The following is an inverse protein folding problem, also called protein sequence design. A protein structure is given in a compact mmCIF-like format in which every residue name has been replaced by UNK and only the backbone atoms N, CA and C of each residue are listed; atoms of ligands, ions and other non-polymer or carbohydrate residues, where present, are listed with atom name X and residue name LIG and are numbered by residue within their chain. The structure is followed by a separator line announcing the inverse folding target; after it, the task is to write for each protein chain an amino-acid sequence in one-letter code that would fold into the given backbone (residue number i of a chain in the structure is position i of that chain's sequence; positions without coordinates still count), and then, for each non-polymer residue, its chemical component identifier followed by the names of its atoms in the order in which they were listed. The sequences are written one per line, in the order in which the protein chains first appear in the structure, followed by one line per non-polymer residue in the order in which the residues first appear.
data_IF_327535529261
#
_entry.id   IF_327535529261
#
_cell.length_a   1.000
_cell.length_b   1.000
_cell.length_c   1.000
_cell.angle_alpha   90.00
_cell.angle_beta   90.00
_cell.angle_gamma   90.00
#
_symmetry.space_group_name_H-M   'P 1'
#
loop_
_entity.id
_entity.type
_entity.pdbx_description
1 polymer ?
#
# COMPACT_ATOMS: atom_id res chain seq x y z
N UNK A 1 23.77 5.55 19.53
CA UNK A 1 23.81 7.08 19.62
C UNK A 1 24.07 7.66 18.66
N UNK A 2 23.35 8.47 17.93
CA UNK A 2 23.26 9.04 16.52
C UNK A 2 24.40 9.80 16.47
N UNK A 3 25.17 9.37 15.34
CA UNK A 3 26.61 10.53 15.36
C UNK A 3 25.69 12.29 15.57
N UNK A 4 26.29 12.81 16.13
CA UNK A 4 26.65 14.71 16.72
C UNK A 4 26.45 15.10 15.17
N UNK A 5 26.79 14.81 14.30
CA UNK A 5 26.92 14.93 12.78
C UNK A 5 25.66 15.37 12.28
N UNK A 6 24.57 14.56 12.60
CA UNK A 6 23.72 14.93 11.83
C UNK A 6 22.35 15.77 12.49
N UNK A 7 22.72 16.35 13.63
CA UNK A 7 21.76 17.11 14.56
C UNK A 7 21.63 18.50 13.74
N UNK A 8 22.55 19.38 13.52
CA UNK A 8 22.23 20.05 12.58
C UNK A 8 21.26 20.14 11.74
N UNK A 9 20.42 18.97 11.11
CA UNK A 9 19.92 19.03 9.80
C UNK A 9 18.44 18.96 10.23
N UNK A 10 18.21 18.52 11.62
CA UNK A 10 16.81 18.58 12.09
C UNK A 10 16.76 19.69 12.70
N UNK A 11 15.08 20.15 12.57
CA UNK A 11 14.29 21.07 13.47
C UNK A 11 13.58 19.65 13.91
N UNK A 12 12.78 20.34 15.23
CA UNK A 12 12.25 19.41 16.20
C UNK A 12 10.75 20.52 16.92
N UNK A 13 9.84 19.35 16.47
CA UNK A 13 8.51 19.52 16.53
C UNK A 13 7.20 18.77 17.21
N UNK A 14 6.35 19.37 18.02
CA UNK A 14 5.13 18.90 18.50
C UNK A 14 4.45 18.15 17.27
N UNK A 15 4.26 16.83 17.39
CA UNK A 15 3.82 16.34 16.26
C UNK A 15 2.13 16.27 15.93
N UNK A 16 1.69 17.73 16.55
CA UNK A 16 -0.09 18.29 16.11
C UNK A 16 0.42 19.17 15.33
N UNK A 17 1.82 19.27 14.91
CA UNK A 17 2.26 20.43 13.47
C UNK A 17 1.20 19.22 11.96
N UNK A 18 0.98 18.29 12.71
CA UNK A 18 0.38 17.66 11.20
C UNK A 18 -1.01 17.65 11.34
N UNK A 19 -2.01 17.77 12.33
CA UNK A 19 -3.13 17.99 12.53
C UNK A 19 -3.97 18.64 11.17
N UNK A 20 -3.08 19.75 10.97
CA UNK A 20 -3.66 20.40 9.73
C UNK A 20 -3.84 19.85 8.41
N UNK A 21 -2.57 19.53 8.08
CA UNK A 21 -2.18 18.65 6.46
C UNK A 21 -3.58 17.14 6.84
N UNK A 22 -3.46 16.93 8.17
CA UNK A 22 -4.79 15.80 7.76
C UNK A 22 -6.12 15.77 8.09
N UNK A 23 -6.39 16.86 8.50
CA UNK A 23 -7.64 17.46 8.25
C UNK A 23 -7.92 17.96 6.93
N UNK A 24 -7.32 18.19 5.52
CA UNK A 24 -7.20 18.67 4.68
C UNK A 24 -6.44 17.36 3.29
N UNK A 25 -7.13 16.19 3.74
CA UNK A 25 -6.65 15.28 2.52
C UNK A 25 -6.43 15.14 1.23
N UNK A 26 -7.41 16.43 0.99
CA UNK A 26 -7.26 16.63 -0.82
C UNK A 26 -6.55 17.48 -1.41
N UNK A 27 -5.65 18.27 -0.26
CA UNK A 27 -4.48 19.35 -0.51
C UNK A 27 -3.39 18.54 -0.32
N UNK A 28 -3.64 17.99 0.49
CA UNK A 28 -1.79 17.53 1.20
C UNK A 28 -2.13 15.88 0.99
N UNK A 29 -1.20 14.96 0.79
CA UNK A 29 -0.66 13.82 1.19
C UNK A 29 0.29 13.80 2.09
N UNK A 30 0.08 12.66 3.19
CA UNK A 30 0.72 12.36 4.51
C UNK A 30 0.81 11.25 4.48
N UNK A 31 1.98 10.77 4.01
CA UNK A 31 2.40 9.23 4.17
C UNK A 31 3.17 9.08 5.41
N UNK A 32 2.39 8.12 6.46
CA UNK A 32 3.67 7.57 7.55
C UNK A 32 3.85 6.62 7.97
N UNK A 33 4.68 6.03 8.84
CA UNK A 33 5.69 5.15 8.55
C UNK A 33 5.77 5.31 10.74
N UNK A 34 6.13 3.77 11.29
CA UNK A 34 6.63 4.12 12.74
C UNK A 34 8.09 4.83 12.80
N UNK A 35 8.77 4.87 11.92
CA UNK A 35 9.83 5.97 11.58
C UNK A 35 9.77 7.36 11.25
N UNK A 36 8.76 7.67 10.88
CA UNK A 36 8.59 9.06 10.41
C UNK A 36 7.70 9.05 8.81
N UNK A 37 7.84 9.94 8.12
CA UNK A 37 7.19 10.20 6.76
C UNK A 37 7.63 11.35 6.33
N UNK A 38 6.73 11.17 5.16
CA UNK A 38 6.62 12.21 4.13
C UNK A 38 5.25 13.30 3.91
N UNK A 39 5.33 14.45 4.55
CA UNK A 39 4.19 15.34 3.93
C UNK A 39 4.24 16.00 2.70
N UNK A 40 3.43 15.84 1.76
CA UNK A 40 3.40 16.62 0.33
C UNK A 40 2.28 17.18 0.00
N UNK A 41 1.95 18.06 -1.03
CA UNK A 41 1.07 18.32 -1.72
C UNK A 41 0.47 17.27 -2.49
N UNK A 42 -0.81 16.90 -2.28
CA UNK A 42 -1.70 15.98 -3.25
C UNK A 42 -1.95 16.79 -4.91
N UNK A 43 -1.26 16.27 -5.63
CA UNK A 43 -0.95 17.00 -7.13
C UNK A 43 -2.20 15.75 -7.20
N UNK A 44 -2.74 16.60 -8.05
CA UNK A 44 -4.11 15.51 -9.64
C UNK A 44 -3.17 15.52 -10.41
N UNK A 45 -3.15 14.59 -11.34
CA UNK A 45 -2.52 14.41 -12.88
C UNK A 45 -2.83 15.23 -13.58
N UNK A 46 -3.98 16.24 -13.60
CA UNK A 46 -4.97 17.37 -14.10
C UNK A 46 -3.97 18.76 -13.39
N UNK A 47 -3.48 18.50 -12.61
CA UNK A 47 -2.04 19.81 -11.88
C UNK A 47 -0.99 19.99 -12.42
N UNK A 48 -0.38 18.93 -12.83
CA UNK A 48 0.49 18.79 -13.44
C UNK A 48 1.20 19.71 -14.71
N UNK A 49 0.02 20.40 -15.62
CA UNK A 49 0.21 21.09 -16.38
C UNK A 49 0.09 22.48 -15.86
N UNK A 50 -0.72 22.62 -14.90
CA UNK A 50 -0.64 23.74 -14.07
C UNK A 50 0.95 24.01 -13.20
N UNK A 51 1.65 25.20 -13.59
CA UNK A 51 2.52 25.16 -12.79
C UNK A 51 2.13 25.80 -11.60
N UNK A 52 2.06 25.12 -10.03
CA UNK A 52 1.49 25.49 -8.91
C UNK A 52 2.84 26.28 -8.89
N UNK A 53 2.32 27.68 -8.40
CA UNK A 53 3.48 28.66 -7.81
C UNK A 53 4.10 28.13 -6.70
N UNK A 54 5.60 28.36 -6.74
CA UNK A 54 6.23 27.74 -5.41
C UNK A 54 5.91 28.20 -4.38
N UNK A 55 4.71 29.12 -4.21
CA UNK A 55 4.18 29.41 -2.43
C UNK A 55 3.10 28.36 -2.68
N UNK A 56 2.90 27.42 -3.52
CA UNK A 56 1.84 26.36 -3.08
C UNK A 56 1.98 24.82 -2.59
N UNK A 57 3.52 24.88 -2.96
CA UNK A 57 4.47 23.34 -2.79
C UNK A 57 5.04 23.07 -1.85
N UNK A 58 4.33 22.05 -0.96
CA UNK A 58 4.70 21.62 0.28
C UNK A 58 5.70 20.53 -0.13
N UNK A 59 6.87 19.90 0.61
CA UNK A 59 7.46 18.71 0.96
C UNK A 59 7.94 18.61 1.58
N UNK A 60 7.59 18.10 2.83
CA UNK A 60 8.44 17.84 4.38
C UNK A 60 8.56 16.66 4.81
N UNK A 61 9.98 16.28 4.88
CA UNK A 61 10.32 14.89 5.50
C UNK A 61 10.59 14.92 6.39
N UNK A 62 10.03 13.99 7.34
CA UNK A 62 10.37 13.77 8.88
C UNK A 62 10.14 12.49 9.70
N UNK A 63 11.08 12.65 10.57
CA UNK A 63 11.14 11.31 11.13
C UNK A 63 10.70 11.42 12.66
N UNK A 64 10.05 10.28 13.14
CA UNK A 64 9.55 10.39 14.42
C UNK A 64 10.65 9.93 15.31
N UNK A 65 10.93 10.80 16.36
CA UNK A 65 12.31 11.26 17.37
C UNK A 65 11.73 10.85 18.89
N UNK A 66 11.96 9.80 19.64
CA UNK A 66 11.69 9.93 20.89
C UNK A 66 12.25 10.32 21.79
N UNK A 67 11.19 11.09 22.80
CA UNK A 67 11.77 11.86 23.48
C UNK A 67 12.21 11.35 25.44
N UNK A 68 12.99 12.11 26.21
CA UNK A 68 12.64 11.09 27.31
C UNK A 68 11.69 10.76 28.06
N UNK A 69 10.80 11.44 27.79
CA UNK A 69 9.36 11.06 28.69
C UNK A 69 8.61 9.65 27.71
N UNK A 70 9.15 9.15 26.98
CA UNK A 70 8.60 7.87 25.91
C UNK A 70 7.49 8.73 24.99
N UNK A 71 7.55 9.77 24.80
CA UNK A 71 6.77 10.38 23.77
C UNK A 71 7.34 10.90 22.84
N UNK A 72 6.72 10.98 21.54
CA UNK A 72 7.59 10.86 19.95
C UNK A 72 7.15 12.65 19.76
N UNK A 73 8.04 13.47 18.81
CA UNK A 73 8.29 13.98 19.01
C UNK A 73 8.64 14.29 16.86
N UNK A 74 8.53 15.43 15.73
CA UNK A 74 8.55 15.36 14.50
C UNK A 74 10.32 16.06 14.71
N UNK A 75 11.05 15.40 14.07
CA UNK A 75 12.31 15.45 13.51
C UNK A 75 12.11 16.21 11.62
N UNK A 76 11.58 17.19 12.06
CA UNK A 76 11.61 18.17 10.04
C UNK A 76 12.94 18.23 9.64
N UNK A 77 13.35 18.04 8.45
CA UNK A 77 14.53 17.98 7.79
C UNK A 77 14.89 19.92 7.85
N UNK A 78 15.39 20.41 7.86
CA UNK A 78 15.28 21.94 8.18
C UNK A 78 15.63 22.45 6.53
N UNK A 79 16.22 21.65 5.67
CA UNK A 79 16.07 22.22 4.23
C UNK A 79 14.71 22.34 3.84
N UNK A 80 13.74 21.22 3.94
CA UNK A 80 12.52 21.13 3.65
C UNK A 80 11.70 22.42 4.71
N UNK A 81 11.85 21.87 5.63
CA UNK A 81 11.33 22.85 6.36
C UNK A 81 11.48 24.96 6.17
N UNK A 82 12.52 24.97 5.19
CA UNK A 82 13.33 26.59 5.16
C UNK A 82 12.33 26.59 3.66
N UNK A 83 11.97 25.72 2.83
CA UNK A 83 11.45 25.90 1.65
C UNK A 83 10.09 26.05 2.11
N UNK A 84 9.42 26.18 2.40
CA UNK A 84 7.99 25.83 2.59
C UNK A 84 7.45 27.19 2.46
N UNK A 85 6.06 27.60 2.37
CA UNK A 85 5.41 28.30 1.54
C UNK A 85 5.27 29.28 3.41
N UNK A 86 5.56 30.69 3.29
CA UNK A 86 5.39 31.28 4.44
C UNK A 86 4.18 31.14 5.56
N UNK A 87 2.93 30.75 4.98
CA UNK A 87 1.95 30.29 5.68
C UNK A 87 2.47 29.07 6.71
N UNK A 88 3.07 27.77 5.73
CA UNK A 88 3.20 26.85 6.66
C UNK A 88 4.62 26.84 7.71
N UNK A 89 5.45 27.72 7.17
CA UNK A 89 6.69 28.42 7.92
C UNK A 89 6.25 28.76 9.12
N UNK A 90 5.27 29.62 9.33
CA UNK A 90 4.47 30.23 10.03
C UNK A 90 3.82 28.84 11.04
N UNK A 91 3.39 27.92 10.75
CA UNK A 91 2.65 26.90 11.60
C UNK A 91 3.93 25.91 12.11
N UNK A 92 4.59 25.42 11.47
CA UNK A 92 6.06 24.69 11.63
C UNK A 92 6.24 25.76 13.17
N UNK A 93 6.88 26.71 13.01
CA UNK A 93 7.78 27.52 13.24
C UNK A 93 6.75 27.77 15.06
N UNK A 94 5.17 27.72 14.67
CA UNK A 94 4.39 27.63 16.20
C UNK A 94 4.62 26.33 16.95
N UNK A 95 5.54 25.26 16.47
CA UNK A 95 4.90 24.14 17.18
C UNK A 95 6.56 23.40 17.60
N UNK A 96 7.69 24.27 17.19
CA UNK A 96 8.73 24.34 17.71
C UNK A 96 9.14 24.02 18.73
N UNK A 97 9.71 23.02 19.31
CA UNK A 97 10.40 22.10 20.21
C UNK A 97 11.54 23.10 20.95
N UNK A 98 11.52 23.75 22.32
CA UNK A 98 12.97 24.56 22.50
C UNK A 98 13.89 23.55 23.25
N UNK A 99 14.72 23.06 23.02
CA UNK A 99 16.10 21.84 23.25
C UNK A 99 15.20 20.89 24.04
N UNK A 100 14.60 20.01 22.92
CA UNK A 100 14.69 18.69 23.45
C UNK A 100 15.23 17.81 24.05
N UNK A 101 14.78 16.85 24.63
CA UNK A 101 15.69 15.98 25.75
C UNK A 101 15.00 14.44 24.70
N UNK A 102 16.23 13.96 24.44
CA UNK A 102 16.40 12.33 23.46
C UNK A 102 16.34 11.73 24.44
N UNK A 103 15.48 10.43 23.75
CA UNK A 103 16.04 9.16 24.61
C UNK A 103 17.77 8.40 24.00
N UNK A 104 18.12 8.10 25.01
CA UNK A 104 19.69 7.37 24.47
C UNK A 104 19.23 6.48 22.94
N UNK A 105 18.30 5.72 23.07
CA UNK A 105 18.11 4.37 22.46
C UNK A 105 16.93 4.81 21.59
N UNK A 106 16.50 4.99 20.12
CA UNK A 106 15.81 4.99 19.29
C UNK A 106 16.22 4.60 17.87
N UNK A 107 16.01 3.71 18.23
CA UNK A 107 16.12 2.19 16.48
C UNK A 107 15.20 3.07 15.74
N UNK A 108 13.52 3.43 15.76
CA UNK A 108 13.24 3.95 14.63
C UNK A 108 13.71 5.15 14.13
N UNK A 109 14.01 6.21 14.62
CA UNK A 109 14.58 7.30 14.17
C UNK A 109 16.33 7.07 13.44
N UNK A 110 16.79 6.21 14.05
CA UNK A 110 18.00 5.76 13.45
C UNK A 110 17.65 4.82 12.10
N UNK A 111 16.69 3.89 12.16
CA UNK A 111 16.16 3.43 10.54
C UNK A 111 15.88 4.90 9.70
N UNK A 112 15.23 5.62 10.11
CA UNK A 112 14.87 6.73 9.14
C UNK A 112 16.08 7.46 8.37
N UNK A 113 16.91 7.92 9.82
CA UNK A 113 18.03 8.18 9.30
C UNK A 113 18.76 7.51 8.00
N UNK A 114 18.70 6.58 8.61
CA UNK A 114 19.67 5.37 7.50
C UNK A 114 18.97 6.12 5.85
N UNK A 115 17.51 5.96 5.93
CA UNK A 115 17.31 5.49 4.78
C UNK A 115 17.09 6.81 4.28
N UNK A 116 16.47 7.89 4.93
CA UNK A 116 16.52 9.49 4.05
C UNK A 116 17.47 10.38 4.03
N UNK A 117 18.40 10.00 4.91
CA UNK A 117 19.94 10.76 5.10
C UNK A 117 21.28 9.97 4.34
N UNK A 118 21.00 9.11 5.12
CA UNK A 118 22.34 8.19 4.04
C UNK A 118 21.88 7.64 3.11
N UNK A 119 20.56 7.31 2.40
CA UNK A 119 20.23 6.63 0.93
C UNK A 119 20.61 5.29 0.96
N UNK A 120 20.19 4.52 2.36
CA UNK A 120 20.10 2.62 2.42
C UNK A 120 18.53 2.53 2.29
N UNK A 121 18.35 1.98 1.01
CA UNK A 121 17.14 1.64 1.08
C UNK A 121 16.52 0.26 1.23
N UNK A 122 17.59 -0.37 2.14
CA UNK A 122 17.79 -1.85 2.22
C UNK A 122 16.97 -2.13 3.84
N UNK A 123 16.10 -0.84 4.28
CA UNK A 123 15.21 -0.79 5.44
C UNK A 123 14.42 -1.44 5.71
N UNK A 124 14.01 -2.68 6.11
CA UNK A 124 12.56 -3.37 6.32
C UNK A 124 11.29 -2.06 6.97
N UNK A 125 10.12 -2.17 6.01
CA UNK A 125 9.06 -1.34 6.03
C UNK A 125 8.37 -1.60 7.69
N UNK A 126 7.42 -1.01 7.95
CA UNK A 126 7.41 -0.71 9.27
C UNK A 126 5.64 -1.58 9.75
N UNK A 127 5.11 -2.18 10.69
CA UNK A 127 4.07 -2.49 10.68
C UNK A 127 3.21 -1.84 10.11
N UNK A 128 2.43 -0.76 9.70
CA UNK A 128 1.82 0.25 9.05
C UNK A 128 1.74 -0.15 7.48
N UNK A 129 3.29 0.09 6.82
CA UNK A 129 3.67 -0.52 5.26
C UNK A 129 2.74 -1.44 5.24
N UNK A 130 3.63 -2.71 6.15
CA UNK A 130 3.04 -4.00 6.13
C UNK A 130 1.67 -4.12 5.97
N UNK A 131 0.91 -4.40 6.73
CA UNK A 131 -0.36 -4.02 6.71
C UNK A 131 -1.46 -3.68 5.60
N UNK A 132 -0.59 -2.89 5.07
CA UNK A 132 -1.15 -1.69 3.31
C UNK A 132 -0.29 -3.22 2.38
N UNK A 133 0.25 -3.82 2.39
CA UNK A 133 0.48 -4.34 1.74
C UNK A 133 -0.01 -5.99 1.71
N UNK A 134 0.12 -6.36 3.36
CA UNK A 134 -0.68 -7.98 3.20
C UNK A 134 -2.34 -7.53 3.04
N UNK A 135 -3.00 -6.15 2.76
CA UNK A 135 -4.26 -6.60 2.78
C UNK A 135 -3.96 -6.60 1.17
N UNK A 136 -3.49 -5.74 0.66
CA UNK A 136 -3.14 -5.95 -0.82
C UNK A 136 -2.96 -7.33 -1.66
N UNK A 137 -2.10 -7.63 -0.82
CA UNK A 137 -2.06 -9.41 -1.36
C UNK A 137 -2.78 -10.67 -0.85
N UNK A 138 -3.76 -10.40 0.25
CA UNK A 138 -5.11 -10.73 0.68
C UNK A 138 -5.70 -10.78 -0.38
N UNK A 139 -5.97 -9.45 -0.70
CA UNK A 139 -7.31 -8.79 -1.89
C UNK A 139 -7.26 -9.67 -2.84
N UNK A 140 -5.82 -9.76 -3.68
CA UNK A 140 -5.31 -9.90 -4.92
C UNK A 140 -5.53 -11.59 -5.16
N UNK A 141 -5.23 -11.87 -3.98
CA UNK A 141 -5.38 -13.61 -4.01
C UNK A 141 -6.36 -13.74 -3.70
N UNK A 142 -7.41 -13.59 -3.10
CA UNK A 142 -8.72 -13.93 -3.08
C UNK A 142 -9.74 -13.38 -3.91
N UNK A 143 -9.45 -12.01 -4.50
CA UNK A 143 -10.08 -12.15 -6.01
C UNK A 143 -9.77 -12.89 -6.74
N UNK A 144 -8.45 -13.13 -7.14
CA UNK A 144 -8.34 -14.55 -8.59
C UNK A 144 -8.71 -16.05 -7.88
N UNK A 145 -8.84 -15.87 -6.93
CA UNK A 145 -9.40 -17.63 -6.23
C UNK A 145 -10.51 -17.63 -5.97
N UNK A 146 -11.54 -16.67 -5.42
CA UNK A 146 -13.18 -16.97 -5.00
C UNK A 146 -14.00 -15.67 -6.10
N UNK A 147 -13.38 -15.00 -6.87
CA UNK A 147 -13.69 -13.75 -7.38
C UNK A 147 -14.15 -12.60 -6.95
N UNK A 148 -13.94 -12.96 -5.90
CA UNK A 148 -14.54 -11.74 -4.83
C UNK A 148 -12.99 -11.69 -3.47
N UNK A 149 -12.94 -10.30 -3.38
CA UNK A 149 -11.70 -10.02 -2.16
C UNK A 149 -11.87 -9.71 -1.13
N UNK A 150 -11.36 -10.65 -0.08
CA UNK A 150 -12.05 -10.97 1.01
C UNK A 150 -11.64 -9.18 2.16
N UNK A 151 -11.06 -8.76 1.50
CA UNK A 151 -10.62 -6.59 2.05
C UNK A 151 -11.64 -6.33 1.05
N UNK A 152 -12.68 -5.64 1.58
CA UNK A 152 -13.86 -4.51 0.22
C UNK A 152 -12.78 -3.24 -0.22
N UNK A 153 -12.01 -2.31 1.23
CA UNK A 153 -11.72 -1.35 0.69
C UNK A 153 -9.95 -1.87 -0.47
N UNK A 154 -10.15 -0.96 -1.42
CA UNK A 154 -9.37 -1.26 -2.34
C UNK A 154 -8.12 0.10 -1.76
N UNK A 155 -8.21 1.12 -1.39
CA UNK A 155 -7.33 2.33 -1.47
C UNK A 155 -7.60 3.01 -0.18
N UNK A 156 -6.28 3.56 0.80
CA UNK A 156 -6.23 4.20 1.92
C UNK A 156 -7.39 4.79 2.91
N UNK A 157 -7.34 3.52 3.49
CA UNK A 157 -7.66 4.26 4.68
C UNK A 157 -6.18 4.46 5.43
N UNK A 158 -6.36 5.90 5.22
CA UNK A 158 -5.11 6.42 5.74
C UNK A 158 -5.13 5.62 7.84
N UNK A 159 -4.50 4.69 7.93
CA UNK A 159 -3.77 4.94 9.25
C UNK A 159 -2.75 5.70 9.78
N UNK A 160 -2.84 6.34 10.36
CA UNK A 160 -1.63 7.53 10.88
C UNK A 160 -1.81 7.35 12.23
N UNK A 161 -0.55 7.68 12.59
CA UNK A 161 -0.04 7.41 13.97
C UNK A 161 -0.90 8.36 15.08
N UNK A 162 -1.38 8.21 16.26
CA UNK A 162 -2.06 9.46 16.80
C UNK A 162 -0.91 10.57 17.30
N UNK A 163 -1.29 11.83 16.96
CA UNK A 163 -1.08 12.95 16.54
C UNK A 163 -0.56 13.62 17.98
N UNK A 164 -1.47 13.02 19.28
CA UNK A 164 -0.98 13.51 20.45
C UNK A 164 -1.02 12.13 21.74
N UNK A 165 -0.74 12.43 22.87
CA UNK A 165 -0.57 11.16 23.36
C UNK A 165 -2.03 11.22 24.17
N UNK A 166 -3.21 11.42 24.17
CA UNK A 166 -3.91 11.58 24.76
C UNK A 166 -5.12 10.26 24.15
N UNK A 167 -6.05 9.79 24.61
CA UNK A 167 -6.73 8.92 24.71
C UNK A 167 -8.02 9.01 22.98
N UNK A 168 -8.48 10.28 23.02
CA UNK A 168 -9.17 10.37 22.04
C UNK A 168 -8.01 10.52 20.49
N UNK A 169 -6.90 10.81 20.63
CA UNK A 169 -6.28 10.60 19.18
C UNK A 169 -5.66 9.13 18.96
N UNK A 170 -5.55 8.37 20.67
CA UNK A 170 -5.78 6.71 20.04
C UNK A 170 -6.68 6.05 19.25
N UNK A 171 -8.05 6.29 20.18
CA UNK A 171 -9.27 6.24 19.40
C UNK A 171 -9.59 6.22 18.44
N UNK A 172 -9.11 7.39 17.92
CA UNK A 172 -9.44 8.37 16.26
C UNK A 172 -8.88 6.97 15.43
N UNK A 173 -7.11 6.93 15.42
CA UNK A 173 -6.25 6.18 15.26
C UNK A 173 -6.81 4.47 14.77
N UNK A 174 -7.22 4.17 16.42
CA UNK A 174 -7.66 2.70 16.13
C UNK A 174 -9.30 2.43 15.37
N UNK A 175 -9.65 3.70 15.62
CA UNK A 175 -10.90 3.23 14.77
C UNK A 175 -10.48 3.42 12.99
N UNK A 176 -9.72 3.80 12.27
CA UNK A 176 -9.18 3.72 11.09
C UNK A 176 -8.44 2.59 10.88
N UNK A 177 -8.05 2.17 11.82
CA UNK A 177 -7.64 0.48 11.64
C UNK A 177 -8.72 -0.31 11.56
N UNK A 178 -9.72 -0.46 12.76
CA UNK A 178 -10.80 -1.19 13.26
C UNK A 178 -11.28 -1.35 11.41
N UNK A 179 -11.37 -0.39 10.86
CA UNK A 179 -12.40 -0.15 9.51
C UNK A 179 -11.87 -0.58 8.61
N UNK A 180 -10.31 -0.75 8.53
CA UNK A 180 -9.68 -1.53 7.65
C UNK A 180 -9.54 -2.88 7.24
N UNK A 181 -9.37 -3.48 8.73
CA UNK A 181 -9.37 -5.05 8.99
C UNK A 181 -10.25 -5.60 9.77
N UNK A 182 -11.24 -5.15 10.47
CA UNK A 182 -12.71 -5.85 10.74
C UNK A 182 -13.75 -5.12 9.77
N UNK A 183 -14.57 -4.16 9.98
CA UNK A 183 -15.47 -3.74 8.60
C UNK A 183 -15.12 -3.62 7.46
N UNK A 184 -14.00 -3.87 7.36
CA UNK A 184 -13.18 -4.36 5.85
C UNK A 184 -13.42 -5.73 5.43
N UNK A 185 -13.55 -6.49 6.00
CA UNK A 185 -13.99 -7.90 6.08
C UNK A 185 -14.97 -8.03 5.29
N UNK A 186 -15.08 -8.64 3.76
CA UNK A 186 -16.34 -9.52 3.07
C UNK A 186 -16.59 -10.66 3.32
N UNK A 187 -18.18 -10.21 3.97
CA UNK A 187 -18.89 -12.00 4.91
C UNK A 187 -19.12 -12.51 3.34
N UNK A 188 -19.25 -11.97 2.18
CA UNK A 188 -19.54 -12.90 1.59
C UNK A 188 -18.31 -13.93 0.67
N UNK A 189 -17.67 -13.30 0.88
CA UNK A 189 -16.07 -13.83 0.45
C UNK A 189 -15.69 -14.84 1.61
N UNK A 190 -15.66 -14.72 2.85
CA UNK A 190 -15.88 -16.19 3.68
C UNK A 190 -16.59 -16.66 3.68
N UNK A 191 -18.04 -16.65 3.13
CA UNK A 191 -19.03 -17.98 2.79
C UNK A 191 -18.47 -18.48 1.32
N UNK A 192 -18.17 -17.76 0.14
CA UNK A 192 -16.88 -18.28 -1.00
C UNK A 192 -16.12 -19.11 -0.22
N UNK A 193 -15.14 -18.96 0.56
CA UNK A 193 -14.05 -19.41 0.94
C UNK A 193 -14.20 -21.00 2.02
N UNK A 194 -15.47 -20.80 2.51
CA UNK A 194 -16.09 -22.01 3.29
C UNK A 194 -16.78 -23.14 2.57
N UNK A 195 -16.91 -22.85 1.39
CA UNK A 195 -17.59 -23.46 0.77
C UNK A 195 -16.28 -23.95 -0.19
N UNK A 196 -15.42 -23.43 -0.76
CA UNK A 196 -14.36 -23.64 -1.59
C UNK A 196 -13.80 -25.36 -0.62
N UNK A 197 -13.60 -24.50 0.77
CA UNK A 197 -12.73 -25.58 1.58
C UNK A 197 -13.68 -26.21 2.00
N UNK A 198 -15.07 -26.32 1.97
CA UNK A 198 -15.69 -27.18 2.15
C UNK A 198 -16.17 -27.35 3.77
N UNK A 199 -16.13 -26.25 4.14
CA UNK A 199 -16.06 -25.92 5.94
C UNK A 199 -18.06 -25.57 6.24
N UNK A 200 -18.33 -26.23 6.65
CA UNK A 200 -19.87 -25.73 6.75
C UNK A 200 -19.63 -24.09 7.83
N UNK A 201 -20.30 -23.08 7.92
CA UNK A 201 -20.50 -22.24 9.04
C UNK A 201 -22.18 -22.21 9.90
N UNK A 202 -21.27 -21.81 10.98
CA UNK A 202 -22.63 -21.77 11.90
C UNK A 202 -23.73 -20.64 12.03
N UNK A 203 -23.02 -20.03 11.48
CA UNK A 203 -23.61 -17.96 11.46
C UNK A 203 -22.98 -17.23 10.65
N UNK A 204 -23.56 -17.68 9.18
CA UNK A 204 -22.73 -16.99 8.23
C UNK A 204 -22.80 -15.21 7.97
N UNK A 205 -23.47 -15.14 9.16
CA UNK A 205 -23.90 -13.56 9.04
C UNK A 205 -23.04 -12.56 10.16
N UNK A 206 -22.19 -13.26 10.98
CA UNK A 206 -20.97 -12.59 11.65
C UNK A 206 -19.47 -12.97 11.49
N UNK A 207 -19.05 -11.71 10.68
CA UNK A 207 -17.76 -12.29 10.06
C UNK A 207 -16.64 -12.25 10.99
N UNK A 208 -16.83 -12.24 12.02
CA UNK A 208 -15.44 -12.59 12.25
C UNK A 208 -15.44 -14.19 13.13
N UNK A 209 -16.75 -14.71 13.26
CA UNK A 209 -17.02 -15.58 13.94
C UNK A 209 -16.66 -17.00 12.54
N UNK A 210 -17.14 -16.14 11.34
CA UNK A 210 -17.38 -17.14 10.26
C UNK A 210 -15.37 -17.29 10.18
N UNK A 211 -15.03 -16.07 10.17
CA UNK A 211 -13.51 -16.42 10.05
C UNK A 211 -13.23 -17.36 11.21
N UNK A 212 -13.22 -16.89 12.16
CA UNK A 212 -12.88 -17.95 13.57
C UNK A 212 -13.13 -19.87 13.13
N UNK A 213 -14.12 -19.78 12.61
CA UNK A 213 -14.79 -20.95 12.09
C UNK A 213 -13.88 -21.85 10.75
N UNK A 214 -13.55 -20.65 10.01
CA UNK A 214 -12.43 -21.55 8.80
C UNK A 214 -11.05 -22.11 9.21
N UNK A 215 -10.40 -21.20 10.85
CA UNK A 215 -9.03 -21.19 10.53
C UNK A 215 -8.87 -22.43 11.89
N UNK A 216 -7.58 -23.04 11.67
CA UNK A 216 -6.92 -24.32 12.13
C UNK A 216 -7.15 -23.58 13.75
N UNK A 217 -7.36 -24.71 15.16
CA UNK A 217 -7.39 -23.78 16.18
C UNK A 217 -5.79 -23.53 16.69
N UNK A 218 -4.98 -23.50 15.85
CA UNK A 218 -3.74 -23.19 16.29
C UNK A 218 -3.37 -21.83 15.33
N UNK A 219 -4.05 -21.37 14.55
CA UNK A 219 -4.27 -19.94 13.96
C UNK A 219 -5.07 -18.82 14.88
N UNK A 220 -6.05 -19.80 15.33
CA UNK A 220 -7.46 -18.94 15.96
C UNK A 220 -6.48 -17.90 17.26
N UNK A 221 -5.14 -18.27 17.93
CA UNK A 221 -4.71 -17.11 19.04
C UNK A 221 -4.19 -16.23 18.22
N UNK A 222 -3.23 -16.14 17.26
CA UNK A 222 -2.67 -15.70 15.74
C UNK A 222 -3.33 -14.87 15.02
N UNK A 223 -4.39 -15.36 14.35
CA UNK A 223 -5.42 -14.31 13.49
C UNK A 223 -6.21 -13.81 14.04
N UNK A 224 -7.40 -14.77 14.64
CA UNK A 224 -8.75 -14.37 15.15
C UNK A 224 -8.47 -13.23 16.21
N UNK A 225 -7.74 -13.76 17.42
CA UNK A 225 -7.51 -13.11 18.50
C UNK A 225 -7.49 -11.47 18.47
N UNK A 226 -6.32 -11.09 17.96
CA UNK A 226 -5.55 -9.80 17.57
C UNK A 226 -7.52 -8.87 16.63
N UNK A 227 -7.73 -9.52 16.09
CA UNK A 227 -8.66 -8.77 15.16
C UNK A 227 -10.27 -8.70 15.89
N UNK A 228 -10.27 -9.93 16.77
CA UNK A 228 -11.54 -9.46 17.96
C UNK A 228 -11.06 -8.11 19.31
N UNK A 229 -9.81 -8.17 19.38
CA UNK A 229 -9.24 -7.23 20.43
C UNK A 229 -9.86 -5.83 19.55
N UNK A 230 -9.30 -5.76 18.66
CA UNK A 230 -9.13 -4.92 17.43
C UNK A 230 -10.95 -3.97 17.71
N UNK A 231 -12.31 -5.13 17.48
CA UNK A 231 -13.46 -4.96 17.50
C UNK A 231 -13.84 -5.04 18.93
N UNK A 232 -13.09 -5.10 19.91
CA UNK A 232 -13.85 -5.17 21.44
C UNK A 232 -13.49 -3.78 21.97
N UNK A 233 -11.94 -3.15 21.69
CA UNK A 233 -11.63 -1.94 21.55
C UNK A 233 -12.13 -0.80 20.94
N UNK A 234 -13.05 -0.85 19.82
CA UNK A 234 -13.69 -0.32 18.99
C UNK A 234 -15.00 -0.02 19.87
N UNK A 235 -15.41 -1.23 20.61
CA UNK A 235 -16.73 -1.31 21.37
C UNK A 235 -16.58 -0.52 22.48
N UNK A 236 -15.56 -0.25 23.17
CA UNK A 236 -15.70 0.37 24.63
C UNK A 236 -15.05 1.89 23.89
N UNK A 237 -14.40 2.41 23.15
CA UNK A 237 -14.56 3.78 22.72
C UNK A 237 -15.94 4.45 22.41
N UNK A 238 -17.36 3.48 22.42
CA UNK A 238 -18.44 3.96 22.15
C UNK A 238 -19.27 4.05 23.70
N UNK A 239 -18.36 3.35 24.78
CA UNK A 239 -19.32 3.01 26.15
C UNK A 239 -18.45 4.40 27.29
N UNK A 240 -17.04 3.52 27.18
CA UNK A 240 -16.11 4.78 28.41
C UNK A 240 -15.16 4.67 27.84
N UNK A 241 -14.58 5.93 28.29
CA UNK A 241 -13.19 6.30 27.50
C UNK A 241 -12.13 5.05 28.35
N UNK A 242 -11.35 4.55 27.37
CA UNK A 242 -10.47 3.48 27.88
C UNK A 242 -9.24 4.52 28.35
N UNK A 243 -8.92 3.91 29.55
CA UNK A 243 -7.82 4.88 30.20
C UNK A 243 -6.56 3.85 29.21
N UNK A 244 -6.16 4.78 28.75
CA UNK A 244 -4.87 4.38 28.32
C UNK A 244 -3.86 4.23 29.17
N UNK A 245 -3.58 3.41 29.90
CA UNK A 245 -2.56 2.64 30.80
C UNK A 245 -1.40 3.85 30.77
N UNK A 246 0.01 3.29 31.23
CA UNK A 246 0.44 4.15 31.95
C UNK A 246 1.79 4.16 30.22
N UNK A 247 1.48 3.67 28.97
CA UNK A 247 2.21 3.99 27.47
C UNK A 247 1.44 5.10 27.23
N UNK A 248 2.45 5.18 26.50
CA UNK A 248 2.18 6.37 25.78
C UNK A 248 0.71 6.46 24.18
N UNK A 249 0.45 6.94 24.01
CA UNK A 249 -0.59 6.40 22.47
C UNK A 249 -0.09 6.18 21.49
N UNK A 250 1.43 6.52 20.91
CA UNK A 250 1.98 6.15 19.68
C UNK A 250 2.42 5.28 20.15
N UNK A 251 2.82 4.96 21.36
CA UNK A 251 3.75 3.25 21.45
C UNK A 251 2.66 2.26 21.53
N UNK A 252 1.21 2.68 22.11
CA UNK A 252 0.36 1.77 22.35
C UNK A 252 -0.25 1.57 21.35
N UNK A 253 -0.40 1.98 19.97
CA UNK A 253 -0.62 2.20 18.62
C UNK A 253 0.05 1.08 18.17
N UNK A 254 1.45 1.65 17.98
CA UNK A 254 2.38 0.95 17.62
C UNK A 254 2.50 -0.70 18.04
N UNK A 255 2.30 -0.92 19.24
CA UNK A 255 2.02 -2.36 19.26
C UNK A 255 1.03 -3.23 18.85
N UNK A 256 -0.47 -2.25 18.82
CA UNK A 256 -1.33 -3.13 17.69
C UNK A 256 -1.06 -3.33 16.60
N UNK A 257 -0.44 -2.09 15.80
CA UNK A 257 0.03 -2.28 14.37
C UNK A 257 0.86 -3.38 14.43
N UNK A 258 1.86 -3.85 15.04
CA UNK A 258 2.61 -5.25 15.25
C UNK A 258 1.74 -6.64 15.29
N UNK A 259 0.86 -6.98 16.18
CA UNK A 259 0.42 -7.40 16.21
C UNK A 259 -0.84 -7.87 15.14
N UNK A 260 -1.00 -6.97 14.56
CA UNK A 260 -2.32 -6.90 13.51
C UNK A 260 -1.13 -7.36 12.12
N UNK A 261 -0.08 -6.52 11.96
CA UNK A 261 1.04 -7.06 10.58
C UNK A 261 1.19 -8.54 11.19
N UNK A 262 1.21 -9.23 12.05
CA UNK A 262 1.38 -10.40 11.99
C UNK A 262 0.45 -11.35 12.01
N UNK A 263 -0.64 -11.07 12.28
CA UNK A 263 -2.11 -11.52 12.26
C UNK A 263 -2.42 -11.58 10.44
N UNK A 264 -2.25 -10.59 9.67
CA UNK A 264 -2.42 -10.56 7.91
C UNK A 264 -1.22 -11.43 7.50
N UNK A 265 -0.10 -11.12 7.98
CA UNK A 265 1.00 -12.17 7.56
C UNK A 265 0.62 -13.68 7.37
N UNK A 266 0.44 -14.68 8.85
CA UNK A 266 -0.35 -15.94 8.94
C UNK A 266 -1.19 -16.09 8.17
N UNK A 267 -2.31 -15.48 8.21
CA UNK A 267 -3.54 -15.22 7.09
C UNK A 267 -3.04 -15.39 5.92
N UNK A 268 -2.08 -14.85 5.23
CA UNK A 268 -1.68 -14.79 3.81
C UNK A 268 -1.17 -16.03 3.99
N UNK A 269 -0.67 -16.61 4.66
CA UNK A 269 0.92 -18.23 4.43
C UNK A 269 -0.69 -18.87 4.64
N UNK A 270 -1.50 -19.22 5.80
CA UNK A 270 -2.60 -20.15 5.64
C UNK A 270 -3.22 -19.86 3.96
N UNK A 271 -3.87 -18.78 3.81
CA UNK A 271 -4.94 -18.65 2.46
C UNK A 271 -3.93 -19.55 1.33
N UNK A 272 -3.01 -19.29 1.57
CA UNK A 272 -1.52 -19.85 0.41
C UNK A 272 -1.73 -21.01 0.39
N UNK A 273 -1.64 -21.59 1.56
CA UNK A 273 -1.43 -22.94 1.61
C UNK A 273 -3.20 -23.95 1.21
N UNK A 274 -3.85 -23.32 1.44
CA UNK A 274 -5.50 -23.95 1.67
C UNK A 274 -5.90 -23.51 0.28
N UNK A 275 -5.63 -22.80 -0.98
CA UNK A 275 -5.85 -22.55 -1.79
C UNK A 275 -4.73 -23.13 -2.82
N UNK A 276 -3.93 -23.50 -2.41
CA UNK A 276 -2.21 -23.19 -3.52
C UNK A 276 -2.45 -22.90 -4.29
N UNK A 277 -2.29 -21.66 -3.74
CA UNK A 277 -1.55 -19.91 -4.59
C UNK A 277 -0.55 -19.54 -4.22
N UNK A 278 0.27 -18.42 -4.77
CA UNK A 278 1.55 -17.57 -4.34
C UNK A 278 0.55 -16.32 -4.25
N UNK A 279 0.22 -15.31 -3.41
CA UNK A 279 -0.49 -14.30 -3.02
C UNK A 279 0.67 -13.27 -4.14
N UNK A 280 1.68 -13.85 -4.44
CA UNK A 280 2.99 -12.36 -4.83
C UNK A 280 2.49 -12.19 -6.27
N UNK A 281 2.30 -13.58 -6.32
CA UNK A 281 1.54 -13.88 -8.17
C UNK A 281 0.82 -13.33 -8.21
N UNK A 282 -0.44 -13.53 -7.60
CA UNK A 282 -1.54 -13.09 -7.55
C UNK A 282 -1.63 -11.80 -8.07
N UNK A 283 -0.93 -10.42 -7.17
CA UNK A 283 -0.62 -8.95 -7.18
C UNK A 283 -0.51 -9.09 -8.29
N UNK A 284 0.75 -9.07 -8.65
CA UNK A 284 1.73 -9.22 -10.17
C UNK A 284 0.34 -9.51 -10.97
N UNK A 285 -0.07 -10.60 -11.11
CA UNK A 285 -1.30 -10.81 -12.19
C UNK A 285 -1.93 -10.10 -12.47
N UNK A 286 -2.75 -9.39 -11.15
CA UNK A 286 -4.01 -8.03 -11.09
C UNK A 286 -3.07 -6.96 -11.70
N UNK A 287 -2.10 -6.99 -11.02
CA UNK A 287 -1.16 -5.28 -11.96
C UNK A 287 -0.72 -5.32 -13.26
N UNK A 288 -0.63 -6.91 -13.66
CA UNK A 288 -0.84 -6.85 -14.85
C UNK A 288 -1.77 -6.73 -16.02
N UNK A 289 -2.84 -7.56 -15.24
CA UNK A 289 -4.36 -6.86 -15.91
C UNK A 289 -4.50 -5.80 -15.98
N UNK A 290 -4.32 -4.66 -14.94
CA UNK A 290 -4.54 -3.30 -14.51
C UNK A 290 -3.92 -2.71 -15.74
N UNK A 291 -2.52 -3.32 -16.10
CA UNK A 291 -1.87 -2.60 -16.99
C UNK A 291 -2.32 -2.93 -18.64
N UNK A 292 -3.43 -3.27 -18.88
CA UNK A 292 -3.88 -3.82 -20.22
C UNK A 292 -5.11 -3.39 -19.91
N UNK A 293 -5.37 -1.98 -18.85
CA UNK A 293 -6.56 -1.13 -19.12
C UNK A 293 -6.96 -0.22 -19.57
N UNK A 294 -7.66 0.50 -19.81
CA UNK A 294 -7.49 1.83 -20.55
C UNK A 294 -6.93 3.01 -20.42
N UNK A 295 -6.99 2.63 -18.76
CA UNK A 295 -6.53 3.76 -17.73
C UNK A 295 -4.89 3.47 -17.32
N UNK A 296 -4.39 2.72 -17.79
CA UNK A 296 -2.83 2.51 -17.43
C UNK A 296 -1.72 2.82 -18.51
N UNK A 297 -0.80 3.26 -18.43
CA UNK A 297 0.44 3.58 -18.40
C UNK A 297 1.30 2.48 -18.56
N UNK A 298 1.51 1.75 -19.89
CA UNK A 298 1.26 0.40 -19.70
C UNK A 298 2.92 -0.47 -19.19
N UNK A 299 3.11 -1.59 -19.30
CA UNK A 299 4.14 -1.93 -18.34
C UNK A 299 5.21 -1.65 -18.95
N UNK A 300 6.51 -1.58 -18.05
CA UNK A 300 7.85 -1.14 -18.68
C UNK A 300 8.49 -1.79 -19.75
N UNK A 301 9.02 -1.57 -21.16
CA UNK A 301 9.12 -1.98 -21.99
C UNK A 301 9.44 -3.18 -22.54
N UNK A 302 8.90 -4.59 -23.27
CA UNK A 302 9.12 -5.90 -23.34
C UNK A 302 9.54 -6.06 -24.26
N UNK A 303 10.56 -6.62 -24.08
CA UNK A 303 10.94 -7.58 -25.38
C UNK A 303 10.40 -8.23 -26.01
N UNK A 304 10.13 -7.89 -27.03
CA UNK A 304 9.57 -9.04 -28.52
C UNK A 304 9.94 -10.08 -28.38
N UNK A 305 9.11 -11.07 -27.61
CA UNK A 305 9.40 -12.65 -27.48
C UNK A 305 8.01 -13.38 -27.98
N UNK A 306 8.28 -13.24 -29.25
CA UNK A 306 7.22 -13.93 -30.12
C UNK A 306 7.65 -15.42 -30.22
N UNK A 307 8.86 -15.84 -29.78
CA UNK A 307 8.79 -17.58 -29.32
C UNK A 307 8.20 -17.63 -28.56
N UNK A 308 7.53 -16.47 -27.07
CA UNK A 308 6.87 -17.24 -25.96
C UNK A 308 5.24 -17.48 -26.96
N UNK A 309 4.70 -17.52 -28.02
CA UNK A 309 3.75 -17.85 -28.19
C UNK A 309 3.29 -19.38 -28.66
N UNK A 310 4.56 -20.21 -28.53
CA UNK A 310 4.46 -21.22 -28.27
C UNK A 310 4.02 -22.17 -26.84
N UNK A 311 4.25 -21.18 -26.09
CA UNK A 311 3.99 -21.65 -24.61
C UNK A 311 1.90 -21.54 -25.05
N UNK A 312 1.38 -21.31 -25.91
CA UNK A 312 -0.09 -21.69 -26.12
C UNK A 312 -0.04 -23.16 -26.68
N UNK A 313 1.16 -23.11 -27.43
CA UNK A 313 0.55 -25.11 -27.92
C UNK A 313 -0.18 -26.26 -27.23
N UNK A 314 -1.26 -26.37 -27.38
CA UNK A 314 -2.04 -27.06 -26.76
C UNK A 314 -2.93 -26.86 -25.60
N UNK A 315 -3.49 -25.63 -25.54
CA UNK A 315 -3.86 -24.90 -24.59
C UNK A 315 -4.98 -24.53 -24.93
N UNK A 316 -6.57 -24.60 -24.11
CA UNK A 316 -7.95 -24.52 -24.75
C UNK A 316 -7.96 -23.19 -24.20
N UNK A 317 -8.49 -22.10 -25.19
CA UNK A 317 -9.08 -21.04 -24.67
C UNK A 317 -10.55 -20.98 -24.60
N UNK A 318 -10.35 -20.39 -22.95
CA UNK A 318 -11.78 -20.33 -21.96
C UNK A 318 -12.61 -18.89 -22.48
N UNK A 319 -11.44 -17.97 -22.55
CA UNK A 319 -12.45 -16.41 -23.24
C UNK A 319 -11.13 -15.78 -24.29
N UNK A 320 -11.55 -14.79 -24.61
CA UNK A 320 -11.18 -13.59 -25.31
C UNK A 320 -11.68 -12.08 -24.49
N UNK A 321 -10.82 -11.84 -24.20
CA UNK A 321 -11.14 -10.13 -23.93
C UNK A 321 -10.32 -8.96 -24.83
N UNK A 322 -10.95 -8.04 -25.66
CA UNK A 322 -10.30 -7.01 -26.06
C UNK A 322 -10.00 -5.92 -25.52
N UNK A 323 -8.69 -5.06 -25.67
CA UNK A 323 -8.31 -4.01 -24.52
C UNK A 323 -7.86 -2.62 -25.36
N UNK A 324 -7.52 -1.71 -24.98
CA UNK A 324 -6.55 -0.58 -25.55
C UNK A 324 -5.67 -0.32 -24.18
N UNK A 325 -4.61 -0.08 -25.03
CA UNK A 325 -3.54 0.72 -23.64
C UNK A 325 -4.21 2.57 -23.98
N UNK A 326 -3.99 2.54 -22.34
CA UNK A 326 -4.35 4.46 -22.41
C UNK A 326 -3.37 5.16 -23.26
N UNK A 327 -3.65 5.88 -23.97
CA UNK A 327 -3.04 7.12 -24.75
C UNK A 327 -2.17 7.93 -23.97
N UNK A 328 -1.28 7.45 -24.06
CA UNK A 328 0.06 8.77 -23.22
C UNK A 328 0.34 10.11 -24.24
N UNK A 329 -0.04 10.62 -23.75
CA UNK A 329 0.72 11.92 -24.70
C UNK A 329 1.53 12.20 -25.75
N UNK A 330 0.93 12.36 -27.07
CA UNK A 330 1.73 11.78 -28.38
C UNK A 330 2.11 10.68 -28.39
N UNK A 331 1.77 9.48 -28.06
CA UNK A 331 1.38 7.88 -28.70
C UNK A 331 0.32 7.52 -28.64
N UNK A 332 0.22 6.84 -30.16
CA UNK A 332 -1.59 6.72 -30.18
C UNK A 332 -1.67 5.34 -29.47
N UNK A 333 -2.80 5.25 -29.07
CA UNK A 333 -3.55 4.25 -28.28
C UNK A 333 -3.06 2.52 -29.00
N UNK A 334 -2.87 1.92 -28.24
CA UNK A 334 -2.26 0.77 -28.71
C UNK A 334 -3.74 -0.93 -28.65
N UNK A 335 -4.05 -1.39 -29.47
CA UNK A 335 -4.90 -2.56 -29.09
C UNK A 335 -4.79 -3.19 -28.78
N UNK A 336 -5.17 -4.41 -28.13
CA UNK A 336 -4.69 -5.62 -27.71
C UNK A 336 -5.72 -6.89 -27.53
N UNK A 337 -4.96 -8.10 -27.51
CA UNK A 337 -6.59 -9.64 -27.22
C UNK A 337 -5.34 -9.69 -26.14
N UNK A 338 -6.63 -10.17 -24.86
CA UNK A 338 -6.05 -10.87 -23.92
C UNK A 338 -6.71 -12.51 -23.85
N UNK A 339 -6.25 -13.46 -24.04
CA UNK A 339 -6.45 -14.81 -24.11
C UNK A 339 -6.38 -15.30 -22.77
N UNK A 340 -7.38 -16.22 -22.13
CA UNK A 340 -7.23 -16.86 -20.84
C UNK A 340 -8.03 -18.23 -21.63
N UNK A 341 -6.55 -18.76 -21.09
CA UNK A 341 -6.81 -20.05 -20.81
C UNK A 341 -7.43 -21.22 -20.24
N UNK A 342 -7.89 -22.51 -20.23
CA UNK A 342 -8.77 -23.35 -19.47
C UNK A 342 -7.59 -23.66 -18.69
N UNK A 343 -6.30 -23.92 -18.12
CA UNK A 343 -5.27 -24.44 -17.50
C UNK A 343 -5.26 -22.73 -16.52
N UNK A 344 -6.04 -21.66 -16.58
CA UNK A 344 -5.72 -20.49 -15.70
C UNK A 344 -4.91 -19.94 -15.90
N UNK A 345 -4.03 -20.10 -16.67
CA UNK A 345 -3.10 -19.07 -17.61
C UNK A 345 -3.84 -18.02 -18.67
N UNK A 346 -2.98 -16.72 -18.53
CA UNK A 346 -3.41 -16.10 -19.94
C UNK A 346 -2.88 -15.42 -20.43
N UNK A 347 -2.59 -14.97 -21.76
CA UNK A 347 -1.70 -13.99 -22.30
C UNK A 347 -2.15 -12.75 -23.08
N UNK A 348 -1.97 -12.02 -23.35
CA UNK A 348 -1.99 -10.92 -24.48
C UNK A 348 -0.77 -10.58 -25.70
N UNK A 349 -1.89 -10.08 -26.69
CA UNK A 349 -0.85 -10.03 -27.74
C UNK A 349 -1.55 -8.65 -28.52
N UNK A 350 -0.61 -7.30 -27.88
CA UNK A 350 -0.43 -6.19 -28.40
C UNK A 350 0.24 -5.82 -29.59
N UNK A 351 -1.10 -5.33 -30.49
CA UNK A 351 -0.27 -4.56 -31.89
C UNK A 351 0.50 -2.91 -31.48
N UNK A 352 1.75 -2.95 -31.70
CA UNK A 352 2.79 -1.88 -31.26
C UNK A 352 2.91 -1.03 -32.37
N UNK A 353 2.90 -0.40 -32.70
CA UNK A 353 3.32 0.80 -34.08
C UNK A 353 4.81 1.26 -33.34
N UNK A 354 5.54 0.92 -33.93
CA UNK A 354 7.20 2.17 -33.58
C UNK A 354 6.86 3.42 -33.91
N UNK A 355 5.84 4.13 -34.18
CA UNK A 355 5.35 5.18 -34.69
C UNK A 355 5.62 6.19 -33.91
N UNK A 356 5.62 6.72 -32.36
CA UNK A 356 6.05 7.06 -31.84
C UNK A 356 7.83 7.81 -31.74
N UNK A 357 8.19 6.58 -31.96
CA UNK A 357 9.66 6.28 -31.59
C UNK A 357 10.57 7.00 -33.02
N UNK A 358 9.47 6.91 -34.77
CA UNK A 358 10.17 7.43 -35.54
C UNK A 358 9.54 8.42 -35.80
N UNK A 359 8.46 9.34 -35.64
CA UNK A 359 8.45 10.71 -35.59
C UNK A 359 9.06 11.27 -36.46
N UNK A 360 10.50 11.53 -35.32
CA UNK A 360 11.62 12.46 -35.68
C UNK A 360 12.31 11.84 -37.36
N UNK A 361 11.98 10.62 -37.63
CA UNK A 361 12.32 10.24 -38.59
C UNK A 361 11.23 9.62 -40.20
N UNK A 362 10.05 9.94 -39.98
CA UNK A 362 9.11 9.90 -40.87
C UNK A 362 9.17 10.61 -42.02
N UNK A 363 9.66 11.55 -42.01
CA UNK A 363 9.93 12.51 -43.31
C UNK A 363 10.70 11.33 -44.34
N UNK A 364 11.39 10.73 -44.29
CA UNK A 364 12.67 9.42 -45.13
C UNK A 364 12.05 8.19 -45.25
N UNK A 365 10.94 7.83 -44.56
CA UNK A 365 10.79 6.53 -44.50
C UNK A 365 9.46 6.27 -45.57
N UNK A 366 10.01 5.19 -46.16
CA UNK A 366 8.46 4.53 -47.19
C UNK A 366 7.78 3.58 -47.07
N UNK A 367 6.79 3.88 -47.50
CA UNK A 367 5.49 2.62 -46.39
C UNK A 367 5.99 1.59 -46.28
N UNK A 368 6.70 0.84 -46.73
CA UNK A 368 7.08 -0.75 -46.66
C UNK A 368 7.98 -0.82 -45.74
N UNK A 369 8.53 0.14 -45.21
CA UNK A 369 9.26 0.27 -43.98
C UNK A 369 8.74 0.26 -42.89
N UNK A 370 7.23 0.29 -42.85
CA UNK A 370 6.76 0.29 -41.32
C UNK A 370 5.84 -1.11 -40.86
N UNK A 371 6.94 -1.09 -40.17
CA UNK A 371 6.29 -2.65 -39.45
C UNK A 371 5.40 -2.47 -38.11
N UNK A 372 4.36 -3.45 -38.41
CA UNK A 372 3.71 -3.33 -36.82
C UNK A 372 4.35 -4.80 -36.33
N UNK A 373 4.40 -4.28 -35.06
CA UNK A 373 5.22 -5.15 -34.26
C UNK A 373 4.33 -5.70 -33.34
N UNK A 374 4.06 -7.27 -33.62
CA UNK A 374 3.42 -7.67 -32.08
C UNK A 374 4.17 -7.92 -31.08
N UNK A 375 3.73 -7.91 -29.59
CA UNK A 375 4.31 -7.60 -28.64
C UNK A 375 3.51 -9.07 -27.84
N UNK A 376 4.15 -9.94 -27.31
CA UNK A 376 3.60 -10.78 -26.52
C UNK A 376 3.87 -11.28 -25.05
N UNK A 377 2.65 -11.12 -24.20
CA UNK A 377 3.03 -11.38 -22.73
C UNK A 377 1.94 -12.51 -21.99
N UNK A 378 3.09 -13.29 -21.37
CA UNK A 378 2.08 -13.87 -20.18
C UNK A 378 1.81 -13.39 -19.15
N UNK A 379 0.93 -13.51 -18.36
CA UNK A 379 0.92 -13.24 -17.10
C UNK A 379 1.53 -13.95 -16.06
N UNK A 380 1.50 -14.04 -15.32
CA UNK A 380 2.69 -14.61 -13.91
C UNK A 380 1.25 -15.83 -13.56
N UNK A 381 2.07 -17.33 -13.28
CA UNK A 381 1.59 -18.33 -13.04
C UNK A 381 0.72 -18.16 -11.18
N UNK A 382 -0.06 -18.04 -11.03
CA UNK A 382 -1.26 -18.12 -9.57
C UNK A 382 -0.44 -19.07 -8.73
N UNK A 383 0.17 -19.93 -9.67
CA UNK A 383 -0.46 -21.14 -8.87
C UNK A 383 1.08 -21.81 -7.73
N UNK A 384 1.27 -21.95 -6.79
CA UNK A 384 2.01 -22.21 -5.83
C UNK A 384 2.98 -23.46 -6.56
N UNK A 385 4.77 -23.39 -7.19
CA UNK A 385 5.19 -24.17 -7.38
C UNK A 385 5.41 -25.68 -6.87
N UNK A 386 5.04 -26.61 -6.89
CA UNK A 386 5.23 -27.61 -5.90
C UNK A 386 6.61 -28.09 -6.35
N UNK A 387 7.69 -28.07 -4.92
CA UNK A 387 8.96 -28.20 -5.48
C UNK A 387 9.10 -29.94 -5.10
N UNK A 388 8.83 -30.50 -6.28
CA UNK A 388 9.10 -32.30 -6.22
C UNK A 388 10.40 -32.37 -5.21
#
# INVERSE_FOLDING_TARGET
MMPIKYEQHFLYFDRSVLAQYRASPHIYGLKEDDMGGILETALDDDDLDNDLSENQYVRVRFGFRKLRNNCVCIAGLRYDVQELPEKDQFIWRGNMLNSPRFAQDDPAFERWVHRYIEGSWDVEDGPRIQIDQYVKLIRSLTLQTLGRPLFRFEENTLINYPITENTDAYDKAHLELYRLIVDGLDNNALVLLADKLKIPLSDPKKTLNSLKELLPEYLINIIHKPLKKCSDERSDIHGVPSELGSFPAFDTFHRDLIEIAKSLEELIKWLENSLSVDSKACLEREEWMKGLSPKFIGPPRPEFKLNELRKAEGKSIKSIEFGEEAEMKGVHGREGMIFHFSDGTSMSILVGSNVGNLAHKFKDMKEEEFKTDLMVFWAPSIQKEIKK
#
